data_IF_569854402516
#
_entry.id   IF_569854402516
#
_cell.length_a   1.000
_cell.length_b   1.000
_cell.length_c   1.000
_cell.angle_alpha   90.00
_cell.angle_beta   90.00
_cell.angle_gamma   90.00
#
_symmetry.space_group_name_H-M   'P 1'
#
loop_
_entity.id
_entity.type
_entity.pdbx_description
1 polymer ?
#
# COMPACT_ATOMS: atom_id res chain seq x y z
N UNK A 1 -17.12 -10.81 40.89
CA UNK A 1 -17.57 -11.84 40.02
C UNK A 1 -17.21 -11.30 38.49
N UNK A 2 -16.40 -11.58 37.88
CA UNK A 2 -16.11 -11.02 36.60
C UNK A 2 -16.95 -11.97 35.68
N UNK A 3 -17.54 -11.79 35.02
CA UNK A 3 -18.90 -12.38 34.67
C UNK A 3 -17.90 -11.90 32.88
N UNK A 4 -17.30 -13.35 32.82
CA UNK A 4 -16.99 -13.53 31.29
C UNK A 4 -17.39 -13.20 29.32
N UNK A 5 -17.37 -12.21 28.90
CA UNK A 5 -18.01 -11.90 27.79
C UNK A 5 -18.39 -13.06 26.70
N UNK A 6 -17.64 -14.33 26.80
CA UNK A 6 -17.92 -15.28 26.01
C UNK A 6 -19.51 -15.93 26.86
N UNK A 7 -19.76 -15.54 28.52
CA UNK A 7 -21.03 -16.35 29.08
C UNK A 7 -22.13 -15.72 28.74
N UNK A 8 -22.08 -13.89 28.64
CA UNK A 8 -23.25 -13.40 28.10
C UNK A 8 -23.84 -13.82 27.11
N UNK A 9 -22.93 -14.13 25.93
CA UNK A 9 -23.22 -14.39 24.20
C UNK A 9 -23.59 -15.83 24.32
N UNK A 10 -23.23 -16.55 25.49
CA UNK A 10 -24.02 -17.77 25.05
C UNK A 10 -25.49 -17.92 25.88
N UNK A 11 -25.54 -17.43 26.89
CA UNK A 11 -26.56 -16.97 27.55
C UNK A 11 -27.99 -16.60 26.61
N UNK A 12 -27.35 -15.47 25.99
CA UNK A 12 -28.42 -14.82 24.95
C UNK A 12 -28.64 -16.05 23.82
N UNK A 13 -27.66 -16.46 23.22
CA UNK A 13 -27.65 -17.64 22.24
C UNK A 13 -28.91 -18.52 22.39
N UNK A 14 -28.86 -18.96 23.68
CA UNK A 14 -29.71 -20.28 24.65
C UNK A 14 -31.16 -19.90 24.33
N UNK A 15 -31.50 -18.90 24.57
CA UNK A 15 -32.81 -17.58 24.35
C UNK A 15 -33.19 -17.08 23.20
N UNK A 16 -32.47 -17.07 21.84
CA UNK A 16 -33.13 -16.87 20.83
C UNK A 16 -33.92 -18.09 20.31
N UNK A 17 -35.27 -17.83 20.00
CA UNK A 17 -35.90 -18.63 18.97
C UNK A 17 -36.23 -18.03 17.70
N UNK A 18 -36.55 -18.98 16.62
CA UNK A 18 -36.65 -18.54 15.21
C UNK A 18 -37.82 -17.66 15.19
N UNK A 19 -38.42 -17.75 16.58
CA UNK A 19 -39.97 -16.94 16.31
C UNK A 19 -39.61 -15.39 16.91
N UNK A 20 -39.62 -14.46 15.63
CA UNK A 20 -39.39 -13.40 15.52
C UNK A 20 -39.85 -12.18 16.67
N UNK A 21 -41.31 -12.59 17.37
CA UNK A 21 -41.91 -12.22 18.57
C UNK A 21 -41.03 -12.10 20.14
N UNK A 22 -40.32 -13.28 19.65
CA UNK A 22 -39.31 -12.98 21.41
C UNK A 22 -38.43 -11.73 21.59
N UNK A 23 -38.63 -10.54 22.90
CA UNK A 23 -37.70 -9.33 22.61
C UNK A 23 -36.39 -9.63 22.98
N UNK A 24 -35.89 -11.28 23.24
CA UNK A 24 -34.67 -11.52 23.24
C UNK A 24 -34.05 -11.61 21.65
N UNK A 25 -34.71 -12.35 20.78
CA UNK A 25 -34.74 -11.86 19.41
C UNK A 25 -34.25 -10.72 18.94
N UNK A 26 -34.90 -9.71 19.29
CA UNK A 26 -35.24 -8.47 18.91
C UNK A 26 -33.59 -7.62 19.19
N UNK A 27 -33.50 -7.66 20.48
CA UNK A 27 -32.18 -7.14 21.40
C UNK A 27 -30.98 -7.91 20.79
N UNK A 28 -30.99 -9.29 20.15
CA UNK A 28 -29.93 -9.52 20.10
C UNK A 28 -29.58 -9.71 18.40
N UNK A 29 -30.48 -9.39 18.05
CA UNK A 29 -30.58 -8.40 16.25
C UNK A 29 -29.72 -7.14 16.47
N UNK A 30 -30.85 -6.04 17.37
CA UNK A 30 -30.48 -4.66 17.81
C UNK A 30 -28.97 -5.18 18.23
N UNK A 31 -28.21 -5.74 18.86
CA UNK A 31 -26.91 -5.64 19.60
C UNK A 31 -25.88 -6.10 17.75
N UNK A 32 -26.59 -6.89 17.05
CA UNK A 32 -25.78 -7.45 15.70
C UNK A 32 -25.54 -6.34 14.98
N UNK A 33 -26.45 -5.61 14.66
CA UNK A 33 -26.96 -4.42 13.63
C UNK A 33 -26.14 -3.07 14.20
N UNK A 34 -26.47 -2.89 15.18
CA UNK A 34 -26.35 -1.39 16.03
C UNK A 34 -25.13 -1.56 16.26
N UNK A 35 -25.17 -2.16 17.25
CA UNK A 35 -24.13 -2.11 18.69
C UNK A 35 -22.68 -2.98 18.02
N UNK A 36 -22.05 -3.94 17.11
CA UNK A 36 -21.37 -4.85 16.73
C UNK A 36 -20.85 -3.84 15.77
N UNK A 37 -19.62 -2.95 16.36
CA UNK A 37 -18.64 -1.98 15.18
C UNK A 37 -18.58 -2.73 13.66
N UNK A 38 -18.95 -2.31 13.22
CA UNK A 38 -18.66 -3.27 11.51
C UNK A 38 -17.94 -2.27 11.35
N UNK A 39 -16.90 -0.97 11.75
CA UNK A 39 -15.94 -0.22 11.28
C UNK A 39 -14.66 -1.36 10.84
N UNK A 40 -14.84 -1.82 9.78
CA UNK A 40 -13.11 -1.32 9.53
C UNK A 40 -12.44 0.16 9.33
N UNK A 41 -11.58 -0.04 10.15
CA UNK A 41 -10.80 1.09 10.25
C UNK A 41 -9.67 0.76 8.85
N UNK A 42 -9.57 1.76 8.16
CA UNK A 42 -8.90 2.01 7.07
C UNK A 42 -8.12 3.28 6.60
N UNK A 43 -6.40 2.99 6.38
CA UNK A 43 -6.19 4.42 6.05
C UNK A 43 -5.81 4.39 4.62
N UNK A 44 -5.54 3.21 3.93
CA UNK A 44 -5.45 3.42 2.29
C UNK A 44 -6.63 3.99 1.40
N UNK A 45 -6.37 4.73 0.53
CA UNK A 45 -7.51 4.76 -0.68
C UNK A 45 -8.26 3.39 -0.82
N UNK A 46 -9.60 3.59 -0.74
CA UNK A 46 -10.39 2.20 -1.29
C UNK A 46 -10.03 1.44 -0.86
N UNK A 47 -9.57 1.32 0.67
CA UNK A 47 -9.19 -0.23 1.82
C UNK A 47 -8.22 -0.96 1.09
N UNK A 48 -7.39 -0.77 0.45
CA UNK A 48 -6.23 -1.02 -0.22
C UNK A 48 -5.37 -2.21 1.19
N UNK A 49 -4.82 -1.36 2.39
CA UNK A 49 -4.12 -1.71 3.25
C UNK A 49 -5.35 -3.14 4.05
N UNK A 50 -6.37 -3.09 4.03
CA UNK A 50 -7.45 -3.90 4.25
C UNK A 50 -6.59 -5.57 3.69
N UNK A 51 -7.02 -5.38 2.94
CA UNK A 51 -6.55 -6.18 1.36
C UNK A 51 -5.45 -7.26 1.59
N UNK A 52 -4.16 -5.25 1.97
CA UNK A 52 -2.78 -6.40 2.18
C UNK A 52 -2.56 -6.89 3.29
N UNK A 53 -3.39 -6.38 4.83
CA UNK A 53 -2.98 -7.05 6.02
C UNK A 53 -3.66 -8.35 6.74
N UNK A 54 -5.30 -8.43 5.74
CA UNK A 54 -5.94 -9.15 6.31
C UNK A 54 -6.04 -10.53 4.82
N UNK A 55 -5.63 -10.26 4.01
CA UNK A 55 -5.67 -11.54 2.92
C UNK A 55 -4.14 -11.57 2.47
N UNK A 56 -3.66 -10.55 1.63
CA UNK A 56 -2.75 -11.56 0.97
C UNK A 56 -1.12 -11.45 1.97
N UNK A 57 -0.73 -10.62 2.84
CA UNK A 57 0.15 -10.82 3.40
C UNK A 57 0.00 -11.05 4.62
N UNK A 58 -1.28 -11.69 5.42
CA UNK A 58 -1.36 -12.35 6.82
C UNK A 58 -0.98 -12.81 7.94
N UNK A 59 -0.07 -13.83 6.52
CA UNK A 59 0.96 -14.64 7.12
C UNK A 59 2.17 -14.17 8.43
N UNK A 60 2.95 -13.23 6.91
CA UNK A 60 4.15 -12.35 7.16
C UNK A 60 3.76 -11.85 8.56
N UNK A 61 4.90 -11.88 9.49
CA UNK A 61 4.94 -11.09 10.69
C UNK A 61 5.86 -9.83 10.88
N UNK A 62 6.76 -10.53 10.44
CA UNK A 62 8.02 -8.96 10.60
C UNK A 62 8.58 -8.74 9.19
N UNK A 63 7.64 -8.28 8.19
CA UNK A 63 7.96 -8.12 6.93
C UNK A 63 8.54 -6.68 7.28
N UNK A 64 9.23 -6.68 5.60
CA UNK A 64 9.56 -5.59 5.50
C UNK A 64 9.01 -4.61 3.65
N UNK A 65 8.69 -3.82 3.90
CA UNK A 65 7.76 -2.83 2.69
C UNK A 65 8.74 -1.56 2.10
N UNK A 66 8.96 -1.21 1.16
CA UNK A 66 9.45 -0.23 0.37
C UNK A 66 8.75 0.64 -0.12
N UNK A 67 7.85 1.85 0.42
CA UNK A 67 7.03 2.84 -0.39
C UNK A 67 7.22 4.33 -0.51
N UNK A 68 7.30 3.88 -1.98
CA UNK A 68 8.03 5.08 -2.73
C UNK A 68 6.66 6.22 -3.57
N UNK A 69 6.57 7.26 -3.07
CA UNK A 69 6.15 8.29 -3.07
C UNK A 69 5.07 8.44 -2.20
N UNK A 70 5.54 8.36 -1.01
CA UNK A 70 4.92 7.46 0.59
C UNK A 70 3.63 8.63 1.36
N UNK A 71 3.49 10.15 0.70
CA UNK A 71 2.91 10.99 0.66
C UNK A 71 2.63 11.30 2.77
N UNK A 72 2.15 10.50 3.12
CA UNK A 72 1.37 10.74 4.76
C UNK A 72 1.76 9.60 5.25
N UNK A 73 2.42 9.50 6.62
CA UNK A 73 2.40 8.31 7.45
C UNK A 73 1.44 7.37 7.77
N UNK A 74 0.07 8.27 7.69
CA UNK A 74 -1.18 7.73 8.53
C UNK A 74 -2.29 7.48 7.70
N UNK A 75 -2.34 8.95 6.83
CA UNK A 75 -3.48 9.40 5.85
C UNK A 75 -3.24 8.54 4.53
N UNK A 76 -4.00 7.49 3.42
CA UNK A 76 -3.62 7.25 2.29
C UNK A 76 -2.22 6.58 2.06
N UNK A 77 -2.20 5.74 3.52
CA UNK A 77 -1.19 4.91 3.49
C UNK A 77 -1.57 3.31 3.30
N UNK A 78 -0.87 2.95 2.71
CA UNK A 78 -0.61 0.95 1.93
C UNK A 78 -0.26 0.72 3.02
N UNK A 79 0.86 0.88 3.86
CA UNK A 79 1.82 1.15 4.92
C UNK A 79 1.58 0.70 6.06
N UNK A 80 1.10 1.63 6.53
CA UNK A 80 0.43 2.11 7.81
C UNK A 80 0.02 0.59 8.76
N UNK A 81 -1.27 0.04 7.93
CA UNK A 81 -1.51 -1.58 8.30
C UNK A 81 -0.51 -2.44 9.07
N UNK A 82 0.49 -2.25 8.08
CA UNK A 82 1.24 -3.11 7.99
C UNK A 82 2.31 -3.16 9.09
N UNK A 83 2.54 -1.40 9.36
CA UNK A 83 3.77 -0.50 10.58
C UNK A 83 3.11 -1.43 11.45
N UNK A 84 1.05 -0.83 12.10
CA UNK A 84 0.84 -1.14 13.08
C UNK A 84 1.01 -2.22 13.19
N UNK A 85 1.29 -4.03 12.86
CA UNK A 85 1.67 -5.00 12.95
C UNK A 85 2.79 -5.18 13.18
N UNK A 86 3.53 -4.01 13.76
CA UNK A 86 5.25 -4.33 13.89
C UNK A 86 6.46 -4.42 12.46
N UNK A 87 5.84 -4.55 11.18
CA UNK A 87 6.41 -4.25 9.71
C UNK A 87 7.18 -3.12 9.97
N UNK A 88 8.62 -3.17 9.24
CA UNK A 88 9.56 -2.10 9.14
C UNK A 88 9.64 -1.70 7.76
N UNK A 89 10.39 -0.40 7.18
CA UNK A 89 10.39 -0.25 6.05
C UNK A 89 11.38 1.01 5.39
N UNK A 90 11.08 0.92 4.02
CA UNK A 90 12.10 2.70 3.50
C UNK A 90 10.72 3.46 3.14
N UNK A 91 10.39 4.19 3.47
CA UNK A 91 9.32 5.68 2.98
C UNK A 91 10.44 6.38 2.07
N UNK A 92 10.04 6.82 0.71
CA UNK A 92 10.38 8.13 0.18
C UNK A 92 9.57 8.80 -0.21
N UNK A 93 10.03 9.75 -0.34
CA UNK A 93 9.00 10.92 -0.97
C UNK A 93 9.91 12.07 -1.14
N UNK A 94 9.65 12.98 -2.25
CA UNK A 94 10.30 13.95 -2.80
C UNK A 94 10.11 15.79 -1.26
N UNK A 95 9.52 14.87 -0.98
CA UNK A 95 8.80 16.85 -0.58
C UNK A 95 9.26 16.35 1.23
N UNK A 96 10.23 17.12 1.58
CA UNK A 96 11.26 17.00 2.92
C UNK A 96 10.12 17.17 4.08
N UNK A 97 8.60 17.84 4.47
CA UNK A 97 8.25 18.22 5.18
C UNK A 97 7.05 16.74 5.41
N UNK A 98 6.87 15.77 4.34
CA UNK A 98 6.19 14.92 4.35
C UNK A 98 7.13 13.73 4.79
N UNK A 99 8.12 13.79 4.69
CA UNK A 99 9.34 12.60 5.34
C UNK A 99 9.46 12.93 6.86
N UNK A 100 9.60 14.15 7.52
CA UNK A 100 9.92 15.00 8.66
C UNK A 100 8.66 14.34 9.28
N UNK A 101 7.28 14.18 8.58
CA UNK A 101 6.25 13.40 9.31
C UNK A 101 6.41 12.24 9.69
N UNK A 102 6.68 11.39 8.59
CA UNK A 102 7.52 9.64 8.87
C UNK A 102 8.60 9.90 10.02
N UNK A 103 9.42 10.54 9.72
CA UNK A 103 10.38 10.89 10.83
C UNK A 103 9.55 10.61 12.71
N UNK A 104 8.68 11.63 12.77
CA UNK A 104 8.10 11.67 13.94
C UNK A 104 7.46 10.25 14.34
N UNK A 105 6.41 9.97 13.25
CA UNK A 105 5.41 8.63 12.82
C UNK A 105 5.90 7.73 12.97
N UNK A 106 6.86 7.19 12.40
CA UNK A 106 7.67 5.72 11.99
C UNK A 106 9.14 6.15 12.06
N UNK A 107 9.42 6.60 13.55
CA UNK A 107 11.31 6.84 13.67
C UNK A 107 11.86 5.67 13.27
N UNK A 108 11.33 4.05 13.04
CA UNK A 108 12.20 3.12 13.46
C UNK A 108 12.69 2.51 11.67
N UNK A 109 11.76 3.23 10.98
CA UNK A 109 11.85 3.53 9.51
C UNK A 109 12.99 3.89 9.13
N UNK A 110 13.32 3.71 7.65
CA UNK A 110 14.37 4.37 7.29
C UNK A 110 13.50 5.41 5.96
N UNK A 111 13.72 6.67 6.12
CA UNK A 111 12.68 7.65 5.85
C UNK A 111 13.60 8.37 4.79
N UNK A 112 13.63 8.83 3.46
CA UNK A 112 14.29 9.28 2.50
C UNK A 112 13.57 10.01 1.58
N UNK A 113 14.33 11.61 1.98
CA UNK A 113 13.82 12.41 0.74
C UNK A 113 14.66 11.89 -0.46
N UNK A 114 14.03 11.41 -1.34
CA UNK A 114 14.52 11.14 -2.40
C UNK A 114 14.02 11.27 -3.90
N UNK A 115 14.55 11.59 -5.22
CA UNK A 115 13.23 11.41 -6.43
C UNK A 115 14.28 10.12 -7.12
N UNK A 116 13.23 9.51 -7.69
CA UNK A 116 13.79 7.56 -7.49
C UNK A 116 13.57 7.76 -9.43
N UNK A 117 14.17 7.13 -9.95
CA UNK A 117 14.16 6.97 -11.22
C UNK A 117 15.38 5.93 -11.91
N UNK A 118 14.99 5.68 -12.79
CA UNK A 118 15.95 4.12 -13.81
C UNK A 118 17.21 4.89 -14.38
N UNK A 119 17.86 6.39 -14.15
CA UNK A 119 18.96 6.98 -14.55
C UNK A 119 18.96 7.80 -13.63
N UNK A 120 20.92 8.08 -12.69
CA UNK A 120 21.26 9.25 -12.08
C UNK A 120 20.85 10.14 -13.21
N UNK A 121 20.51 10.78 -13.00
CA UNK A 121 20.80 12.32 -13.64
C UNK A 121 19.87 13.61 -13.11
N UNK A 122 19.67 14.93 -13.54
CA UNK A 122 19.30 15.86 -13.00
C UNK A 122 17.67 16.34 -13.40
N UNK A 123 16.88 16.46 -12.89
CA UNK A 123 15.76 16.58 -13.06
C UNK A 123 14.61 17.78 -12.56
N UNK A 124 13.63 18.05 -13.20
CA UNK A 124 12.91 19.08 -12.91
C UNK A 124 11.48 18.13 -11.67
N UNK A 125 11.44 18.32 -10.77
CA UNK A 125 10.25 18.47 -10.00
C UNK A 125 9.33 19.83 -10.01
N UNK A 126 8.10 19.16 -10.30
CA UNK A 126 6.68 19.90 -10.39
C UNK A 126 6.28 19.97 -8.76
N UNK A 127 6.08 20.87 -8.12
CA UNK A 127 5.72 21.08 -7.44
C UNK A 127 3.91 21.95 -7.27
N UNK A 128 3.22 21.46 -6.52
CA UNK A 128 1.74 22.13 -6.55
C UNK A 128 1.46 22.26 -5.50
N UNK A 129 2.57 22.95 -4.35
CA UNK A 129 2.24 23.13 -3.05
C UNK A 129 2.91 22.58 -2.01
N UNK A 130 2.88 22.83 -1.05
CA UNK A 130 3.69 22.77 0.30
C UNK A 130 2.61 21.36 1.06
N UNK A 131 3.14 20.05 0.68
CA UNK A 131 2.24 18.94 1.02
C UNK A 131 1.47 18.29 0.51
N UNK A 132 1.77 18.58 -1.03
CA UNK A 132 0.76 18.47 -2.00
C UNK A 132 0.65 16.77 -2.25
N UNK A 133 -0.50 16.30 -2.65
CA UNK A 133 -0.14 14.93 -3.17
C UNK A 133 0.54 14.93 -4.51
N UNK A 134 -0.04 16.02 -5.38
CA UNK A 134 0.30 16.16 -7.02
C UNK A 134 1.68 16.11 -7.27
N UNK A 135 2.64 15.71 -6.62
CA UNK A 135 4.14 16.29 -6.91
C UNK A 135 4.89 15.44 -7.98
N UNK A 136 5.24 15.61 -8.50
CA UNK A 136 5.69 14.88 -9.72
C UNK A 136 6.80 14.89 -10.52
N UNK A 137 7.71 14.21 -10.99
CA UNK A 137 8.64 13.68 -12.27
C UNK A 137 8.17 13.92 -13.52
N UNK A 138 6.87 13.58 -13.66
CA UNK A 138 6.84 13.79 -15.15
C UNK A 138 5.88 14.96 -16.00
N UNK A 139 6.87 15.25 -16.69
CA UNK A 139 6.57 16.73 -17.25
C UNK A 139 5.40 16.44 -18.00
N UNK A 140 4.58 15.65 -18.58
CA UNK A 140 3.29 15.55 -19.13
C UNK A 140 2.14 15.73 -18.10
N UNK A 141 2.37 15.43 -17.33
CA UNK A 141 1.75 15.41 -15.65
C UNK A 141 1.54 16.61 -15.28
N UNK A 142 2.84 17.14 -15.51
CA UNK A 142 2.57 19.15 -14.84
C UNK A 142 2.49 19.55 -15.86
N UNK A 143 2.38 19.42 -16.80
CA UNK A 143 1.57 20.41 -18.61
C UNK A 143 0.39 19.99 -18.62
N UNK A 144 -0.35 19.05 -18.06
CA UNK A 144 -1.79 18.47 -17.85
C UNK A 144 -2.55 19.90 -16.73
N UNK A 145 -1.69 20.29 -15.76
CA UNK A 145 -1.74 20.67 -14.47
C UNK A 145 -1.19 21.90 -14.38
N UNK A 146 -0.50 22.78 -15.16
CA UNK A 146 -0.11 23.85 -15.11
C UNK A 146 0.33 25.08 -14.20
N UNK A 147 -1.74 25.09 -14.68
CA UNK A 147 -1.75 26.37 -13.93
C UNK A 147 -1.94 26.38 -12.09
N UNK A 148 -1.74 24.96 -11.73
CA UNK A 148 -1.49 24.61 -10.46
C UNK A 148 -0.39 24.32 -9.81
N UNK A 149 0.94 24.56 -11.05
CA UNK A 149 2.19 24.53 -10.41
C UNK A 149 2.76 25.97 -9.67
N UNK A 150 2.97 25.79 -8.30
CA UNK A 150 3.74 26.54 -7.74
C UNK A 150 5.24 26.76 -7.47
N UNK A 151 6.00 25.89 -7.68
CA UNK A 151 7.34 25.99 -8.10
C UNK A 151 8.18 24.65 -8.63
N UNK A 152 8.81 24.79 -9.47
CA UNK A 152 9.81 24.01 -10.15
C UNK A 152 11.21 24.22 -9.46
N UNK A 153 11.97 22.77 -8.85
CA UNK A 153 13.17 22.85 -8.83
C UNK A 153 13.81 21.56 -9.18
N UNK A 154 15.34 21.86 -9.42
CA UNK A 154 16.03 20.94 -10.00
C UNK A 154 16.39 19.96 -8.75
N UNK A 155 16.75 18.45 -8.85
CA UNK A 155 16.94 17.65 -7.77
C UNK A 155 17.71 16.46 -8.84
N UNK A 156 18.48 15.92 -8.16
CA UNK A 156 19.47 14.22 -8.80
C UNK A 156 18.64 13.36 -8.60
N UNK A 157 18.35 12.61 -9.48
CA UNK A 157 18.01 11.35 -9.00
C UNK A 157 19.01 10.18 -9.01
N UNK A 158 18.45 8.85 -7.75
CA UNK A 158 18.75 8.02 -7.69
C UNK A 158 17.89 6.86 -8.02
N UNK A 159 18.82 5.52 -7.98
CA UNK A 159 17.89 4.22 -8.00
C UNK A 159 17.11 3.97 -7.45
N UNK A 160 16.32 3.33 -6.95
CA UNK A 160 15.50 2.61 -5.52
C UNK A 160 16.86 1.33 -5.23
N UNK A 161 17.46 0.64 -5.99
CA UNK A 161 18.09 -0.46 -5.62
C UNK A 161 19.28 0.54 -4.60
N UNK A 162 20.10 1.49 -5.29
CA UNK A 162 20.65 2.71 -4.34
C UNK A 162 20.71 2.99 -3.02
N UNK A 163 19.39 3.40 -2.52
CA UNK A 163 18.02 3.63 -1.56
C UNK A 163 18.05 2.87 -0.96
N UNK A 164 17.86 1.45 -1.01
CA UNK A 164 17.65 0.36 -0.70
C UNK A 164 18.91 -0.22 -0.30
N UNK A 165 20.39 -0.33 -0.73
CA UNK A 165 21.53 -0.64 -0.16
C UNK A 165 22.05 0.29 0.67
N UNK A 166 21.75 1.61 0.54
CA UNK A 166 22.19 2.70 1.27
C UNK A 166 21.38 2.68 2.79
N UNK A 167 20.46 1.79 2.99
CA UNK A 167 19.69 1.92 4.34
C UNK A 167 20.33 1.09 5.08
N UNK A 168 19.58 0.69 6.47
CA UNK A 168 19.79 -0.53 7.47
C UNK A 168 19.48 -1.80 7.37
N UNK A 169 18.15 -1.62 5.95
CA UNK A 169 17.45 -2.92 5.56
C UNK A 169 18.25 -3.59 4.17
N UNK A 170 19.59 -3.11 3.72
CA UNK A 170 20.29 -3.90 2.52
C UNK A 170 20.01 -5.41 2.72
N UNK A 171 20.03 -5.84 1.90
CA UNK A 171 19.79 -7.26 1.22
C UNK A 171 18.71 -7.80 2.22
N UNK A 172 17.63 -7.08 2.79
CA UNK A 172 16.35 -7.92 3.37
C UNK A 172 15.59 -8.37 2.30
N UNK A 173 14.74 -9.16 2.12
CA UNK A 173 13.49 -9.10 1.15
C UNK A 173 12.73 -8.32 1.47
N UNK A 174 12.15 -7.91 0.26
CA UNK A 174 11.33 -6.92 0.19
C UNK A 174 9.49 -7.85 -0.04
N UNK A 175 8.96 -7.39 1.04
CA UNK A 175 7.69 -8.42 1.15
C UNK A 175 6.78 -7.25 0.33
N UNK A 176 6.78 -6.34 0.63
CA UNK A 176 5.97 -5.27 -0.69
C UNK A 176 6.82 -3.65 -1.06
N UNK A 177 6.29 -4.04 -2.15
CA UNK A 177 7.09 -2.79 -2.92
C UNK A 177 5.93 -2.21 -3.18
N UNK A 178 5.30 -0.62 -2.65
CA UNK A 178 4.24 0.44 -3.00
C UNK A 178 4.56 1.42 -3.67
N UNK A 179 4.67 1.82 -4.84
CA UNK A 179 4.77 2.72 -5.73
C UNK A 179 3.74 3.52 -5.91
N UNK A 180 3.79 4.80 -5.91
CA UNK A 180 2.62 6.14 -6.47
C UNK A 180 3.32 6.77 -6.46
N UNK A 181 4.01 7.11 -7.62
CA UNK A 181 4.68 8.61 -8.15
C UNK A 181 4.00 9.58 -9.47
N UNK A 182 2.55 9.49 -9.31
CA UNK A 182 2.05 10.54 -10.32
C UNK A 182 2.50 10.68 -11.47
N UNK A 183 2.80 9.13 -12.42
CA UNK A 183 2.51 8.95 -13.40
C UNK A 183 4.54 9.11 -13.75
N UNK A 184 5.53 8.45 -13.09
CA UNK A 184 6.98 8.16 -13.00
C UNK A 184 7.04 6.88 -12.05
N UNK A 185 6.27 6.10 -12.38
CA UNK A 185 5.92 4.84 -11.62
C UNK A 185 6.53 3.67 -12.48
N UNK A 186 6.77 3.51 -13.75
CA UNK A 186 7.54 2.64 -14.57
C UNK A 186 9.59 2.61 -14.54
N UNK A 187 9.69 3.95 -14.54
CA UNK A 187 11.06 4.49 -14.15
C UNK A 187 11.71 3.93 -12.91
N UNK A 188 10.42 4.50 -11.62
CA UNK A 188 10.88 3.53 -10.00
C UNK A 188 11.18 2.03 -10.35
N UNK A 189 10.29 1.70 -11.05
CA UNK A 189 10.11 -0.12 -11.30
C UNK A 189 11.16 -0.23 -11.69
N UNK A 190 11.85 0.32 -12.66
CA UNK A 190 12.76 0.26 -13.93
C UNK A 190 14.31 0.13 -13.10
N UNK A 191 14.77 1.39 -12.04
CA UNK A 191 15.23 1.61 -11.38
C UNK A 191 16.13 0.69 -10.22
N UNK A 192 15.14 -0.67 -10.05
CA UNK A 192 14.75 -1.48 -9.10
C UNK A 192 15.76 -2.97 -9.82
N UNK A 193 16.63 -3.25 -9.42
CA UNK A 193 17.16 -4.57 -9.66
C UNK A 193 16.27 -6.09 -8.84
N UNK A 194 15.86 -6.45 -10.19
CA UNK A 194 14.96 -7.57 -9.39
C UNK A 194 15.20 -8.65 -9.95
N UNK A 195 16.58 -8.88 -9.92
CA UNK A 195 17.55 -10.70 -9.86
C UNK A 195 17.89 -9.92 -8.51
N UNK A 196 18.31 -9.11 -8.19
CA UNK A 196 18.99 -8.98 -6.57
C UNK A 196 17.59 -9.14 -5.53
N UNK A 197 16.53 -8.01 -6.08
CA UNK A 197 15.49 -7.47 -4.50
C UNK A 197 14.37 -8.39 -4.99
N UNK A 198 13.68 -8.87 -5.87
CA UNK A 198 12.59 -9.74 -6.36
C UNK A 198 11.55 -9.35 -5.19
N UNK A 199 10.52 -8.02 -5.23
CA UNK A 199 9.79 -8.13 -4.22
C UNK A 199 8.46 -9.10 -4.54
N UNK A 200 8.47 -9.92 -3.30
CA UNK A 200 6.99 -10.51 -2.93
C UNK A 200 6.01 -10.14 -3.62
N UNK A 201 5.21 -9.00 -3.52
CA UNK A 201 4.41 -8.18 -3.63
C UNK A 201 4.70 -6.57 -4.18
N UNK A 202 3.90 -6.58 -5.49
CA UNK A 202 4.35 -5.36 -6.23
C UNK A 202 2.58 -4.16 -5.98
N UNK A 203 2.83 -3.42 -5.47
CA UNK A 203 1.08 -2.54 -5.88
C UNK A 203 1.51 -1.32 -6.67
N UNK A 204 1.39 -1.08 -6.94
CA UNK A 204 1.63 0.47 -8.42
C UNK A 204 0.57 0.98 -8.54
N UNK A 205 0.31 2.60 -8.49
CA UNK A 205 -0.78 3.28 -9.53
C UNK A 205 -0.69 3.02 -10.88
N UNK A 206 -1.82 3.40 -11.61
CA UNK A 206 -2.22 3.60 -12.73
C UNK A 206 -3.54 4.09 -12.84
N UNK A 207 -3.81 5.13 -13.70
CA UNK A 207 -4.78 5.51 -13.91
C UNK A 207 -5.60 4.76 -15.29
N UNK A 208 -4.91 3.82 -15.77
CA UNK A 208 -5.77 2.98 -16.94
C UNK A 208 -7.28 2.46 -16.25
N UNK A 209 -7.99 2.49 -17.17
CA UNK A 209 -9.23 2.49 -16.86
C UNK A 209 -10.00 0.89 -17.18
N UNK A 210 -9.52 0.32 -18.23
CA UNK A 210 -10.00 -1.52 -18.05
C UNK A 210 -8.44 -2.07 -18.68
N UNK A 211 -9.27 -3.54 -18.39
CA UNK A 211 -7.85 -4.39 -18.41
C UNK A 211 -7.27 -4.55 -19.98
N UNK A 212 -7.61 -4.23 -21.29
CA UNK A 212 -6.73 -4.13 -22.59
C UNK A 212 -5.76 -3.05 -22.32
N UNK A 213 -6.33 -1.77 -22.02
CA UNK A 213 -4.85 -0.63 -21.84
C UNK A 213 -4.13 -1.15 -21.20
N UNK A 214 -4.45 -1.96 -19.54
CA UNK A 214 -3.64 -2.24 -18.55
C UNK A 214 -2.37 -3.59 -19.01
N UNK A 215 -2.87 -4.57 -19.70
CA UNK A 215 -2.46 -5.50 -20.74
C UNK A 215 -1.28 -4.87 -21.88
N UNK A 216 -1.38 -3.93 -22.73
CA UNK A 216 -0.75 -3.39 -23.41
C UNK A 216 -0.02 -2.26 -22.73
N UNK A 217 -0.33 -1.92 -21.57
CA UNK A 217 0.64 -0.93 -20.74
C UNK A 217 2.24 -1.30 -20.56
N UNK A 218 2.85 -0.56 -21.00
CA UNK A 218 4.68 -1.07 -20.73
C UNK A 218 4.66 -1.43 -19.46
N UNK A 219 4.03 -0.95 -18.23
CA UNK A 219 4.67 -0.88 -16.56
C UNK A 219 3.76 -2.38 -17.02
N UNK A 220 3.01 -3.21 -17.25
CA UNK A 220 2.20 -4.46 -17.26
C UNK A 220 3.29 -5.12 -18.07
N UNK A 221 4.09 -4.94 -19.35
CA UNK A 221 4.74 -5.84 -20.03
C UNK A 221 6.09 -5.54 -18.93
N UNK A 222 6.53 -4.65 -18.61
CA UNK A 222 7.70 -4.90 -18.37
C UNK A 222 7.91 -5.94 -16.77
N UNK A 223 6.44 -6.09 -15.83
CA UNK A 223 6.19 -6.99 -14.73
C UNK A 223 6.38 -8.23 -15.14
N UNK A 224 5.38 -8.61 -16.36
CA UNK A 224 5.48 -9.87 -16.66
C UNK A 224 6.84 -10.83 -17.63
N UNK A 225 7.59 -9.59 -18.01
CA UNK A 225 9.21 -9.99 -18.83
C UNK A 225 9.83 -10.33 -17.29
N UNK A 226 9.64 -9.52 -15.97
CA UNK A 226 10.26 -9.93 -14.78
C UNK A 226 10.25 -11.28 -13.93
N UNK A 227 8.41 -11.72 -14.79
CA UNK A 227 7.72 -13.15 -14.11
C UNK A 227 6.87 -12.51 -13.31
N UNK A 228 6.58 -11.32 -13.38
CA UNK A 228 4.92 -11.05 -12.36
C UNK A 228 3.64 -11.51 -13.09
N UNK A 229 2.69 -11.73 -12.39
CA UNK A 229 1.28 -11.45 -13.11
C UNK A 229 0.38 -11.45 -11.80
N UNK A 230 -0.46 -10.43 -12.77
CA UNK A 230 -1.63 -9.29 -11.93
C UNK A 230 -2.71 -10.27 -11.43
N UNK A 231 -2.68 -9.96 -10.03
CA UNK A 231 -3.70 -11.05 -9.09
C UNK A 231 -4.84 -10.27 -8.43
N UNK A 232 -4.75 -8.81 -8.56
CA UNK A 232 -5.70 -7.89 -7.81
C UNK A 232 -5.70 -6.59 -8.42
N UNK A 233 -7.03 -5.56 -8.62
CA UNK A 233 -7.06 -4.36 -9.14
C UNK A 233 -8.10 -3.69 -8.04
N UNK A 234 -7.35 -2.83 -7.42
CA UNK A 234 -8.71 -1.69 -6.67
C UNK A 234 -8.32 -0.58 -6.85
N UNK A 235 -9.61 0.09 -7.42
CA UNK A 235 -9.38 1.67 -7.87
C UNK A 235 -8.43 2.08 -8.94
N UNK A 236 -7.30 2.89 -8.56
CA UNK A 236 -6.46 3.11 -9.40
C UNK A 236 -5.01 1.82 -9.40
N UNK A 237 -5.02 0.75 -7.97
CA UNK A 237 -3.53 0.27 -7.68
C UNK A 237 -4.08 -1.37 -8.41
N UNK A 238 -2.76 -1.45 -9.07
CA UNK A 238 -2.66 -3.24 -9.55
C UNK A 238 -1.74 -3.58 -8.75
N UNK A 239 -2.21 -5.23 -8.54
CA UNK A 239 -1.30 -6.11 -7.47
C UNK A 239 -0.65 -6.88 -7.83
N UNK A 240 0.49 -7.08 -8.46
CA UNK A 240 1.66 -8.00 -8.62
C UNK A 240 2.18 -9.07 -7.68
N UNK A 241 2.21 -10.34 -8.33
CA UNK A 241 3.18 -11.29 -7.25
C UNK A 241 4.05 -12.36 -8.47
N UNK A 242 4.51 -12.91 -8.18
CA UNK A 242 5.01 -14.20 -8.82
C UNK A 242 5.01 -15.63 -8.57
N UNK A 243 4.77 -16.77 -9.59
CA UNK A 243 4.79 -17.66 -9.02
C UNK A 243 5.28 -18.51 -8.01
N UNK A 244 4.87 -19.46 -7.77
CA UNK A 244 5.35 -19.78 -6.39
C UNK A 244 6.08 -18.99 -5.15
N UNK A 245 5.23 -18.16 -4.60
CA UNK A 245 5.47 -16.97 -3.89
C UNK A 245 4.76 -17.72 -2.74
N UNK A 246 4.65 -18.70 -2.04
CA UNK A 246 4.52 -19.50 -0.76
C UNK A 246 3.39 -18.17 -0.01
N UNK A 247 3.44 -17.34 0.09
CA UNK A 247 2.70 -16.25 1.20
C UNK A 247 1.30 -15.75 0.53
N UNK A 248 0.96 -16.46 -0.97
CA UNK A 248 -0.06 -15.24 -1.16
C UNK A 248 -1.55 -16.08 -1.04
N UNK A 249 -1.19 -17.76 -1.05
CA UNK A 249 -2.64 -18.40 -0.58
C UNK A 249 -2.39 -19.16 0.11
N UNK A 250 -2.58 -19.20 1.19
CA UNK A 250 -2.73 -21.13 2.21
C UNK A 250 -3.65 -21.49 1.51
N UNK A 251 -3.91 -22.66 1.63
CA UNK A 251 -4.91 -23.32 0.81
C UNK A 251 -6.29 -22.54 1.37
N UNK A 252 -6.77 -22.02 0.68
CA UNK A 252 -8.55 -21.32 1.18
C UNK A 252 -9.15 -22.33 0.29
N UNK A 253 -9.64 -23.11 1.08
CA UNK A 253 -10.79 -24.11 0.70
C UNK A 253 -11.95 -23.28 0.09
N UNK A 254 -11.66 -23.12 -0.80
CA UNK A 254 -13.14 -22.29 -1.30
C UNK A 254 -14.45 -23.28 -1.03
N UNK A 255 -14.81 -23.30 0.37
CA UNK A 255 -16.09 -23.72 0.69
C UNK A 255 -17.09 -22.87 0.04
N UNK A 256 -17.07 -24.04 -1.16
CA UNK A 256 -19.05 -24.07 -2.30
C UNK A 256 -19.73 -24.09 -1.44
#
# INVERSE_FOLDING_TARGET
>A
MSFSFKSITRFFQNKISEDSSSIWTWLFLFRKIYIIKIFKIFYSQFGKDIILKGFILRTIKDGFYVDVGCYHPKKYSNTYQLHKRGWRGINIDLDRLKIKAFNWVRPKDHNVVAAISDKKSTVKVYSFGHYSLDSTLDERTALKNHEKIQGVREVETQTLSEVIEGSRFAGRQIDLLSIDTEGHDLNVLKSLDFEKYKPRLVIIETHLMNMDQINESELYQFLKEKGYYLINWVGFTLFFTYPNNQLLLPDIPFRR
#
